data_IF_549893452390
#
_entry.id   IF_549893452390
#
_cell.length_a   1.000
_cell.length_b   1.000
_cell.length_c   1.000
_cell.angle_alpha   90.00
_cell.angle_beta   90.00
_cell.angle_gamma   90.00
#
_symmetry.space_group_name_H-M   'P 1'
#
loop_
_entity.id
_entity.type
_entity.pdbx_description
1 polymer ?
#
# COMPACT_ATOMS: atom_id res chain seq x y z
N UNK A 1 -27.81 6.89 -10.61
CA UNK A 1 -26.03 6.75 -10.45
C UNK A 1 -25.38 6.60 -11.12
N UNK A 2 -24.16 7.15 -11.99
CA UNK A 2 -23.59 6.71 -12.46
C UNK A 2 -22.98 5.77 -12.19
N UNK A 3 -22.42 3.94 -11.90
CA UNK A 3 -21.27 2.85 -11.64
C UNK A 3 -20.26 3.56 -11.49
N UNK A 4 -19.42 3.89 -10.09
CA UNK A 4 -18.13 4.10 -10.63
C UNK A 4 -17.23 2.59 -10.88
N UNK A 5 -16.60 3.13 -11.90
CA UNK A 5 -15.88 1.75 -12.92
C UNK A 5 -14.55 2.37 -12.96
N UNK A 6 -13.59 1.33 -12.68
CA UNK A 6 -12.20 1.49 -12.91
C UNK A 6 -11.71 1.29 -13.69
N UNK A 7 -11.32 1.78 -14.73
CA UNK A 7 -11.31 1.50 -16.22
C UNK A 7 -9.35 1.11 -16.40
N UNK A 8 -8.55 1.81 -15.56
CA UNK A 8 -7.16 2.38 -15.81
C UNK A 8 -7.01 2.99 -14.23
N UNK A 9 -5.97 2.46 -14.01
CA UNK A 9 -5.24 3.06 -12.73
C UNK A 9 -3.96 3.02 -13.10
N UNK A 10 -3.35 4.59 -11.93
CA UNK A 10 -1.77 5.01 -12.21
C UNK A 10 -1.78 4.44 -10.75
N UNK A 11 -0.41 3.84 -10.54
CA UNK A 11 0.04 3.83 -9.51
C UNK A 11 2.11 4.48 -9.48
N UNK A 12 2.01 5.06 -8.22
CA UNK A 12 3.16 6.41 -8.72
C UNK A 12 3.96 5.77 -7.35
N UNK A 13 5.21 5.30 -7.68
CA UNK A 13 6.17 4.62 -6.96
C UNK A 13 6.27 2.83 -7.70
N UNK A 14 7.71 2.75 -8.22
CA UNK A 14 7.82 1.21 -8.83
C UNK A 14 8.70 0.58 -7.65
N UNK A 15 8.70 0.95 -6.56
CA UNK A 15 9.18 0.01 -5.40
C UNK A 15 8.59 -1.53 -5.00
N UNK A 16 9.01 -2.12 -4.04
CA UNK A 16 8.25 -3.71 -3.45
C UNK A 16 6.69 -3.27 -3.85
N UNK A 17 5.87 -2.45 -3.00
CA UNK A 17 4.41 -2.77 -2.73
C UNK A 17 4.32 -1.57 -4.32
N UNK A 18 4.63 -0.72 -4.97
CA UNK A 18 3.75 -0.41 -6.04
C UNK A 18 3.81 -1.15 -7.09
N UNK A 19 4.92 -1.87 -7.79
CA UNK A 19 4.99 -2.78 -8.79
C UNK A 19 4.17 -4.15 -8.06
N UNK A 20 4.07 -4.51 -7.35
CA UNK A 20 2.87 -5.35 -6.99
C UNK A 20 1.87 -5.46 -7.07
N UNK A 21 1.30 -4.15 -6.43
CA UNK A 21 -0.11 -3.73 -6.47
C UNK A 21 -0.40 -3.67 -7.98
N UNK A 22 0.32 -2.78 -8.87
CA UNK A 22 0.45 -2.85 -10.27
C UNK A 22 0.21 -4.32 -10.75
N UNK A 23 1.04 -5.53 -10.30
CA UNK A 23 0.65 -6.58 -10.89
C UNK A 23 -0.69 -7.45 -10.06
N UNK A 24 -1.01 -6.81 -8.97
CA UNK A 24 -2.54 -7.44 -8.71
C UNK A 24 -3.49 -6.71 -9.49
N UNK A 25 -3.89 -5.78 -9.71
CA UNK A 25 -4.22 -4.91 -10.31
C UNK A 25 -4.64 -5.60 -12.09
N UNK A 26 -3.27 -5.65 -12.88
CA UNK A 26 -3.39 -6.52 -13.81
C UNK A 26 -3.78 -7.95 -13.81
N UNK A 27 -3.95 -9.04 -13.28
CA UNK A 27 -4.54 -10.06 -12.64
C UNK A 27 -6.20 -9.93 -12.83
N UNK A 28 -6.50 -8.52 -12.81
CA UNK A 28 -8.41 -8.81 -13.23
C UNK A 28 -8.37 -8.06 -14.26
N UNK A 29 -7.22 -7.55 -15.36
CA UNK A 29 -7.15 -7.27 -16.22
C UNK A 29 -7.59 -5.47 -16.13
N UNK A 30 -7.29 -4.89 -14.94
CA UNK A 30 -7.47 -3.34 -14.66
C UNK A 30 -6.07 -2.86 -15.97
N UNK A 31 -5.81 -2.11 -16.52
CA UNK A 31 -4.71 -1.74 -17.13
C UNK A 31 -4.10 -0.66 -16.26
N UNK A 32 -2.83 -0.74 -15.96
CA UNK A 32 -2.00 0.21 -14.74
C UNK A 32 -0.81 1.17 -15.64
N UNK A 33 -1.13 2.55 -15.44
CA UNK A 33 0.54 3.13 -15.57
C UNK A 33 1.30 3.06 -14.57
N UNK A 34 2.70 2.87 -14.49
CA UNK A 34 3.21 2.56 -13.06
C UNK A 34 4.14 3.33 -13.68
N UNK A 35 4.45 4.11 -12.60
CA UNK A 35 5.52 5.48 -12.35
C UNK A 35 6.73 5.05 -11.63
N UNK A 36 7.46 5.72 -11.76
CA UNK A 36 8.90 6.19 -11.01
C UNK A 36 9.57 7.22 -11.48
N UNK A 37 10.79 7.41 -10.68
CA UNK A 37 12.00 8.55 -11.26
C UNK A 37 12.03 8.22 -12.49
N UNK A 38 13.03 8.92 -13.64
CA UNK A 38 13.48 8.82 -14.77
C UNK A 38 14.78 7.99 -14.02
N UNK A 39 15.46 6.99 -14.74
CA UNK A 39 16.62 6.54 -15.01
C UNK A 39 18.06 7.42 -15.26
N UNK A 40 18.90 7.50 -14.09
CA UNK A 40 19.95 8.47 -13.97
C UNK A 40 20.87 7.94 -15.72
N UNK A 41 20.84 6.93 -15.91
CA UNK A 41 21.52 6.19 -17.55
C UNK A 41 20.59 5.19 -18.08
N UNK A 42 20.70 4.88 -19.32
CA UNK A 42 20.25 4.32 -19.57
C UNK A 42 18.41 4.90 -20.26
N UNK A 43 17.78 4.08 -20.65
CA UNK A 43 16.33 4.44 -20.74
C UNK A 43 15.57 5.03 -19.64
N UNK A 44 14.87 6.19 -20.14
CA UNK A 44 14.24 7.01 -19.09
C UNK A 44 13.27 6.15 -17.85
N UNK A 45 12.70 5.46 -18.28
CA UNK A 45 11.55 4.45 -17.87
C UNK A 45 12.25 3.17 -17.23
N UNK A 46 13.60 3.16 -17.23
CA UNK A 46 14.55 2.14 -16.78
C UNK A 46 14.23 1.54 -15.58
N UNK A 47 13.69 2.64 -14.37
CA UNK A 47 13.46 1.97 -12.67
C UNK A 47 12.19 1.26 -13.08
N UNK A 48 11.45 1.23 -13.70
CA UNK A 48 10.30 1.01 -14.15
C UNK A 48 10.34 -0.09 -14.91
N UNK A 49 10.95 -0.84 -15.64
CA UNK A 49 11.44 -1.34 -16.72
C UNK A 49 11.69 -2.38 -15.89
N UNK A 50 12.54 -2.65 -14.70
CA UNK A 50 13.55 -3.44 -14.30
C UNK A 50 12.27 -3.83 -12.95
N UNK A 51 11.74 -2.98 -13.00
CA UNK A 51 10.76 -3.35 -11.50
C UNK A 51 9.48 -4.26 -12.02
N UNK A 52 8.95 -4.19 -13.18
CA UNK A 52 8.26 -4.87 -14.12
C UNK A 52 8.99 -6.64 -14.47
N UNK A 53 9.92 -6.30 -14.87
CA UNK A 53 10.61 -7.67 -14.89
C UNK A 53 10.83 -8.23 -14.12
N UNK A 54 11.21 -7.56 -12.82
CA UNK A 54 11.46 -8.38 -11.48
C UNK A 54 10.38 -9.32 -10.82
N UNK A 55 9.25 -8.84 -11.31
CA UNK A 55 7.56 -9.44 -11.12
C UNK A 55 7.92 -10.95 -11.49
N UNK A 56 8.11 -11.20 -12.75
CA UNK A 56 8.44 -12.56 -13.07
C UNK A 56 9.36 -13.79 -12.69
N UNK A 57 10.20 -12.68 -11.44
CA UNK A 57 10.53 -14.14 -10.90
C UNK A 57 10.26 -13.77 -9.05
N UNK A 58 9.88 -12.93 -8.70
CA UNK A 58 9.08 -13.39 -7.46
C UNK A 58 8.61 -14.58 -6.95
N UNK A 59 8.97 -14.98 -5.89
CA UNK A 59 8.25 -15.71 -5.13
C UNK A 59 7.62 -15.39 -3.69
N UNK A 60 6.15 -15.43 -3.59
CA UNK A 60 5.77 -15.77 -4.33
C UNK A 60 5.06 -14.86 -5.44
N UNK A 61 4.49 -15.48 -6.42
CA UNK A 61 4.22 -15.38 -7.50
C UNK A 61 3.42 -14.07 -7.63
N UNK A 62 3.82 -12.30 -7.88
CA UNK A 62 2.83 -11.58 -7.75
C UNK A 62 1.66 -11.71 -8.69
N UNK A 63 2.29 -12.41 -10.19
CA UNK A 63 1.67 -12.36 -11.10
C UNK A 63 0.32 -13.82 -11.80
N UNK A 64 -0.85 -13.54 -12.03
CA UNK A 64 -1.26 -14.90 -12.08
C UNK A 64 -1.02 -15.42 -13.67
N UNK A 65 -0.81 -14.79 -14.35
CA UNK A 65 -0.04 -14.68 -15.74
C UNK A 65 0.77 -14.12 -16.06
N UNK A 66 2.26 -14.68 -16.42
CA UNK A 66 3.75 -13.42 -16.68
C UNK A 66 2.99 -12.64 -17.92
N UNK A 67 2.46 -12.81 -18.61
CA UNK A 67 1.84 -12.41 -20.22
C UNK A 67 1.17 -10.51 -19.75
N UNK A 68 0.71 -11.26 -18.16
CA UNK A 68 -0.19 -9.65 -18.18
C UNK A 68 0.63 -8.48 -17.98
N UNK A 69 2.15 -9.06 -17.23
CA UNK A 69 2.48 -7.38 -17.21
C UNK A 69 2.65 -6.57 -18.29
N UNK A 70 2.13 -6.96 -19.90
CA UNK A 70 2.22 -6.72 -20.99
C UNK A 70 0.94 -5.18 -20.37
N UNK A 71 -0.20 -5.37 -19.63
CA UNK A 71 -1.27 -4.45 -19.45
C UNK A 71 -0.27 -3.77 -18.49
N UNK A 72 0.98 -3.55 -17.89
CA UNK A 72 1.64 -2.57 -16.77
C UNK A 72 1.96 -1.54 -18.21
N UNK A 73 1.61 -0.70 -18.57
CA UNK A 73 2.09 0.97 -19.01
C UNK A 73 3.98 1.45 -18.01
N UNK A 74 5.10 1.38 -18.59
CA UNK A 74 5.79 2.18 -18.04
C UNK A 74 6.06 3.86 -17.68
N UNK A 75 5.96 4.30 -17.12
CA UNK A 75 5.96 5.91 -17.19
C UNK A 75 7.23 6.36 -16.11
N UNK A 76 7.49 7.69 -16.46
CA UNK A 76 8.76 8.40 -15.55
C UNK A 76 7.52 10.01 -15.23
N UNK A 77 8.12 10.48 -14.29
CA UNK A 77 7.53 11.74 -13.89
C UNK A 77 7.85 13.04 -14.49
N UNK A 78 9.18 12.79 -15.28
CA UNK A 78 8.92 13.87 -16.45
C UNK A 78 8.45 14.06 -17.44
N UNK A 79 8.51 12.91 -18.31
CA UNK A 79 7.73 12.74 -19.71
C UNK A 79 6.48 12.43 -19.83
N UNK A 80 5.65 11.75 -18.66
CA UNK A 80 4.92 11.22 -18.97
C UNK A 80 2.91 11.26 -18.03
N UNK A 81 3.25 12.70 -16.82
CA UNK A 81 2.35 12.83 -16.64
C UNK A 81 1.05 12.82 -16.57
N UNK A 82 0.90 13.32 -18.17
CA UNK A 82 -0.65 13.70 -19.22
C UNK A 82 -1.01 12.53 -18.73
N UNK A 83 -0.03 11.24 -18.62
CA UNK A 83 -1.25 9.54 -18.60
C UNK A 83 -2.10 9.79 -17.12
N UNK A 84 -1.65 10.84 -16.42
CA UNK A 84 -2.77 10.33 -14.92
C UNK A 84 -4.28 10.87 -15.34
N UNK A 85 -4.53 11.86 -16.77
CA UNK A 85 -5.61 12.56 -16.23
C UNK A 85 -6.57 11.12 -17.60
N UNK A 86 -6.08 10.78 -17.52
CA UNK A 86 -6.63 9.09 -18.04
C UNK A 86 -7.09 7.91 -17.04
N UNK A 87 -6.61 8.39 -16.20
CA UNK A 87 -6.81 7.18 -14.92
C UNK A 87 -7.86 7.85 -14.08
N UNK A 88 -8.56 6.62 -13.78
CA UNK A 88 -10.06 6.52 -12.50
C UNK A 88 -9.23 6.56 -11.27
N UNK A 89 -8.32 5.93 -11.66
CA UNK A 89 -7.72 5.78 -9.30
C UNK A 89 -6.22 6.05 -9.73
N UNK A 90 -5.89 6.82 -8.76
CA UNK A 90 -4.52 6.98 -8.22
C UNK A 90 -3.99 6.76 -7.32
N UNK A 91 -2.86 5.36 -7.01
CA UNK A 91 -2.48 4.69 -5.75
C UNK A 91 -0.93 5.27 -5.55
N UNK A 92 -0.91 6.10 -4.66
CA UNK A 92 0.92 6.50 -4.33
C UNK A 92 1.39 5.34 -3.34
N UNK A 93 2.40 4.48 -3.80
CA UNK A 93 3.00 4.05 -2.89
C UNK A 93 4.70 4.14 -3.36
N UNK A 94 5.27 5.78 -2.88
CA UNK A 94 6.42 5.51 -3.08
C UNK A 94 6.81 5.29 -1.44
N UNK A 95 8.31 5.94 -1.45
CA UNK A 95 8.89 5.44 0.36
C UNK A 95 8.12 6.18 1.40
N UNK A 96 8.49 5.95 2.47
CA UNK A 96 7.42 6.29 3.84
C UNK A 96 8.64 7.55 3.89
N UNK A 97 8.21 8.67 3.28
CA UNK A 97 8.52 10.03 3.90
C UNK A 97 7.39 10.67 3.20
N UNK A 98 7.32 11.37 4.30
CA UNK A 98 6.12 13.04 4.41
C UNK A 98 6.40 13.84 3.62
N UNK A 99 8.41 14.33 3.42
CA UNK A 99 8.41 15.43 2.48
C UNK A 99 8.60 15.10 0.76
N UNK A 100 9.06 13.71 0.68
CA UNK A 100 8.76 13.04 -0.52
C UNK A 100 7.62 12.99 -1.57
N UNK A 101 6.46 12.43 -0.43
CA UNK A 101 5.24 12.47 -0.60
C UNK A 101 4.56 13.59 -1.06
N UNK A 102 4.46 14.85 0.16
CA UNK A 102 4.47 16.20 -0.25
C UNK A 102 4.88 16.70 -1.73
N UNK A 103 5.94 16.73 -1.82
CA UNK A 103 6.69 17.27 -3.17
C UNK A 103 5.74 16.27 -4.18
N UNK A 104 6.15 15.28 -4.51
CA UNK A 104 4.83 14.28 -5.29
C UNK A 104 3.51 14.76 -5.24
N UNK A 105 2.70 14.79 -5.14
CA UNK A 105 1.33 15.53 -4.23
C UNK A 105 1.51 16.64 -5.24
N UNK A 106 2.36 17.14 -4.80
CA UNK A 106 2.64 18.78 -5.46
C UNK A 106 2.50 18.92 -6.99
N UNK A 107 3.51 18.03 -7.74
CA UNK A 107 3.99 17.61 -8.82
C UNK A 107 2.88 17.20 -9.56
N UNK A 108 2.13 16.18 -9.52
CA UNK A 108 0.65 15.28 -10.00
C UNK A 108 -0.01 16.29 -9.91
N UNK A 109 -0.81 16.98 -8.97
CA UNK A 109 -2.03 17.46 -8.97
C UNK A 109 -2.20 17.71 -10.30
N UNK A 110 -1.85 19.10 -10.78
CA UNK A 110 -2.27 19.37 -11.85
C UNK A 110 -2.78 18.65 -13.30
N UNK A 111 -2.13 17.19 -13.22
CA UNK A 111 -2.28 15.94 -14.23
C UNK A 111 -3.66 15.63 -13.67
N UNK A 112 -4.01 15.30 -12.55
CA UNK A 112 -5.19 13.88 -11.65
C UNK A 112 -6.35 14.93 -12.58
N UNK A 113 -7.05 13.61 -13.08
CA UNK A 113 -8.24 13.84 -13.87
C UNK A 113 -9.17 14.09 -12.93
N UNK A 114 -10.20 15.14 -13.36
CA UNK A 114 -11.17 15.95 -12.47
C UNK A 114 -12.29 14.84 -11.25
N UNK A 115 -12.60 13.57 -12.25
CA UNK A 115 -13.06 12.13 -12.05
C UNK A 115 -12.22 11.31 -10.90
N UNK A 116 -10.74 11.17 -11.18
CA UNK A 116 -10.11 10.19 -10.08
C UNK A 116 -9.83 10.33 -8.53
N UNK A 117 -10.24 9.55 -7.52
CA UNK A 117 -10.37 8.76 -7.33
C UNK A 117 -8.09 9.08 -6.90
N UNK A 118 -8.05 9.62 -5.77
CA UNK A 118 -6.19 9.44 -5.00
C UNK A 118 -6.38 8.82 -4.55
N UNK A 119 -5.52 8.18 -4.02
CA UNK A 119 -5.23 7.34 -2.68
C UNK A 119 -3.65 7.28 -2.08
N UNK A 120 -3.51 7.16 -1.02
CA UNK A 120 -1.73 7.09 -0.47
C UNK A 120 -2.11 5.03 -0.02
N UNK A 121 -1.19 4.37 -0.40
CA UNK A 121 -0.42 3.33 0.28
C UNK A 121 0.39 3.42 1.38
N UNK A 122 0.57 4.62 2.52
CA UNK A 122 1.16 4.94 3.11
C UNK A 122 1.20 3.73 4.34
N UNK A 123 2.18 3.46 5.36
CA UNK A 123 1.41 2.67 6.33
C UNK A 123 0.79 2.81 7.97
N UNK A 124 2.08 4.00 7.53
CA UNK A 124 2.22 4.78 9.31
C UNK A 124 1.64 6.34 9.28
N UNK A 125 2.30 7.23 8.12
CA UNK A 125 1.83 8.66 7.70
C UNK A 125 0.51 8.94 7.91
N UNK A 126 0.37 9.64 8.52
CA UNK A 126 -1.00 10.57 8.77
C UNK A 126 -1.42 10.77 7.02
N UNK A 127 -2.73 10.61 6.78
CA UNK A 127 -3.49 10.51 5.51
C UNK A 127 -4.03 12.07 5.76
N UNK A 128 -4.38 12.54 6.19
CA UNK A 128 -4.81 14.01 6.65
C UNK A 128 -3.47 15.05 6.43
N UNK A 129 -2.28 14.69 7.01
CA UNK A 129 -1.29 15.89 6.20
C UNK A 129 -0.98 14.86 5.46
N UNK A 130 -0.95 14.29 4.61
CA UNK A 130 -0.63 13.84 3.31
C UNK A 130 -1.60 14.75 2.50
N UNK A 131 -3.01 15.06 3.01
CA UNK A 131 -3.79 15.60 2.01
C UNK A 131 -3.64 17.60 1.99
N UNK A 132 -2.72 18.19 3.15
CA UNK A 132 -2.95 19.45 3.23
C UNK A 132 -2.42 20.24 2.05
N UNK A 133 -1.39 19.72 1.47
CA UNK A 133 -1.17 20.33 0.04
C UNK A 133 -1.48 19.64 -1.38
N UNK A 134 -2.52 19.13 -1.46
CA UNK A 134 -3.56 18.89 -2.61
C UNK A 134 -4.38 19.92 -2.74
N UNK A 135 -4.63 20.48 -4.04
CA UNK A 135 -5.47 21.24 -3.89
C UNK A 135 -7.37 20.72 -3.43
N UNK A 136 -8.02 21.86 -3.32
CA UNK A 136 -9.45 21.92 -2.49
C UNK A 136 -10.39 20.74 -3.67
N UNK A 137 -10.13 21.07 -4.77
CA UNK A 137 -11.35 20.03 -5.25
C UNK A 137 -10.19 18.76 -5.66
N UNK A 138 -9.56 18.19 -5.29
CA UNK A 138 -9.03 16.87 -4.89
C UNK A 138 -9.22 16.38 -3.34
N UNK A 139 -9.06 16.76 -2.72
CA UNK A 139 -9.42 16.57 -0.97
C UNK A 139 -10.41 15.91 -0.62
N UNK A 140 -11.65 16.31 -1.08
CA UNK A 140 -12.51 15.25 -1.29
C UNK A 140 -12.86 13.90 -1.81
N UNK A 141 -11.52 13.80 -2.58
CA UNK A 141 -11.52 12.17 -3.30
C UNK A 141 -10.01 11.75 -3.18
N UNK A 142 -9.65 11.76 -2.01
CA UNK A 142 -8.25 11.51 -1.07
C UNK A 142 -8.55 10.73 0.19
N UNK A 143 -7.96 9.75 0.09
CA UNK A 143 -7.92 9.09 1.24
C UNK A 143 -7.01 8.08 1.24
N UNK A 144 -6.70 6.89 2.27
CA UNK A 144 -5.54 5.95 2.54
C UNK A 144 -6.35 4.87 1.82
N UNK A 145 -5.25 4.29 1.43
CA UNK A 145 -5.44 3.31 0.69
C UNK A 145 -4.46 1.79 0.72
N UNK A 146 -4.33 0.86 2.22
CA UNK A 146 -3.11 0.12 2.79
C UNK A 146 -2.99 -1.22 2.56
N UNK A 147 -2.76 -1.66 1.33
CA UNK A 147 -2.33 -3.03 1.10
C UNK A 147 -1.46 -3.54 1.70
N UNK A 148 -1.52 -4.84 2.29
CA UNK A 148 -0.66 -5.62 3.03
C UNK A 148 0.52 -6.37 1.97
N UNK A 149 1.97 -6.51 1.99
CA UNK A 149 2.60 -7.03 1.80
C UNK A 149 2.54 -8.86 1.92
N UNK A 150 2.21 -9.56 0.58
CA UNK A 150 2.09 -9.42 -0.82
C UNK A 150 0.78 -9.34 -0.97
N UNK A 151 0.36 -7.97 -1.76
CA UNK A 151 -0.85 -7.74 -2.27
C UNK A 151 -1.69 -8.89 -2.54
N UNK A 152 -1.09 -9.15 -3.64
CA UNK A 152 -1.95 -10.84 -4.15
C UNK A 152 -2.35 -11.60 -3.22
N UNK A 153 -1.83 -11.96 -2.17
CA UNK A 153 -1.94 -12.92 -1.35
C UNK A 153 -2.54 -12.47 0.01
N UNK A 154 -2.69 -11.13 0.73
CA UNK A 154 -2.75 -10.68 1.80
C UNK A 154 -4.27 -10.19 1.16
N UNK A 155 -5.23 -10.49 1.97
CA UNK A 155 -7.00 -10.39 1.78
C UNK A 155 -7.30 -8.98 2.58
N UNK A 156 -6.37 -8.44 3.27
CA UNK A 156 -6.88 -7.42 3.74
C UNK A 156 -6.53 -6.14 3.31
N UNK A 157 -7.47 -5.40 3.19
CA UNK A 157 -7.12 -3.69 2.29
C UNK A 157 -7.71 -3.04 3.57
N UNK A 158 -6.89 -1.62 4.50
CA UNK A 158 -7.77 -0.45 4.93
C UNK A 158 -8.08 0.67 4.24
N UNK A 159 -9.01 1.22 4.46
CA UNK A 159 -9.41 2.50 3.70
C UNK A 159 -9.30 3.56 4.97
N UNK A 160 -8.69 4.72 4.66
CA UNK A 160 -8.12 5.57 5.91
C UNK A 160 -9.03 6.84 5.43
N UNK A 161 -10.32 7.46 5.82
CA UNK A 161 -10.61 9.10 4.89
C UNK A 161 -9.35 10.13 5.97
N UNK A 162 -9.81 10.95 5.29
CA UNK A 162 -9.64 12.46 5.70
C UNK A 162 -10.42 13.15 6.30
N UNK A 163 -10.63 14.36 7.00
CA UNK A 163 -12.07 14.69 7.32
C UNK A 163 -12.62 15.34 6.39
N UNK A 164 -11.90 15.75 5.07
CA UNK A 164 -12.56 16.27 3.92
C UNK A 164 -13.00 15.05 2.90
N UNK A 165 -12.69 13.79 3.14
CA UNK A 165 -13.07 12.74 2.19
C UNK A 165 -14.53 12.04 2.13
N UNK A 166 -15.23 12.10 1.24
CA UNK A 166 -16.22 12.30 0.80
C UNK A 166 -16.95 10.61 0.98
N UNK A 167 -18.28 9.92 1.62
CA UNK A 167 -18.42 9.21 1.94
C UNK A 167 -18.37 8.18 0.90
N UNK A 168 -19.01 8.34 -0.36
CA UNK A 168 -19.09 8.11 -1.42
C UNK A 168 -17.64 7.62 -1.82
N UNK A 169 -16.68 8.51 -1.92
CA UNK A 169 -15.65 7.78 -2.13
C UNK A 169 -14.98 6.55 -1.70
N UNK A 170 -15.28 6.49 -0.45
CA UNK A 170 -15.14 4.92 0.51
C UNK A 170 -16.18 4.00 -0.07
N UNK A 171 -17.32 4.29 -0.66
CA UNK A 171 -17.97 3.15 -0.74
C UNK A 171 -17.83 2.44 -2.21
N UNK A 172 -17.59 3.48 -3.20
CA UNK A 172 -17.10 3.33 -4.30
C UNK A 172 -15.14 2.40 -4.63
N UNK A 173 -14.66 2.70 -3.29
CA UNK A 173 -12.86 1.92 -3.63
C UNK A 173 -13.61 0.42 -2.91
N UNK A 174 -14.51 0.69 -1.50
CA UNK A 174 -14.59 -0.77 -1.05
C UNK A 174 -15.27 -1.66 -2.06
N UNK A 175 -16.12 -1.36 -2.87
CA UNK A 175 -16.79 -1.85 -3.99
C UNK A 175 -16.02 -2.24 -4.90
N UNK A 176 -15.10 -1.57 -5.30
CA UNK A 176 -13.97 -1.86 -6.37
C UNK A 176 -13.03 -3.27 -5.87
N UNK A 177 -12.46 -2.75 -4.61
CA UNK A 177 -11.80 -3.52 -3.58
C UNK A 177 -12.10 -4.72 -3.42
N UNK A 178 -13.71 -4.73 -3.20
CA UNK A 178 -14.02 -6.11 -2.52
C UNK A 178 -14.50 -6.99 -3.81
N UNK A 179 -14.59 -6.45 -4.91
CA UNK A 179 -15.54 -6.90 -6.29
C UNK A 179 -14.56 -7.62 -7.12
N UNK A 180 -13.67 -6.56 -7.78
CA UNK A 180 -12.67 -6.73 -8.72
C UNK A 180 -11.44 -7.59 -7.55
N UNK A 181 -10.62 -6.84 -6.74
CA UNK A 181 -10.04 -7.19 -6.38
C UNK A 181 -9.70 -8.48 -5.11
N UNK A 182 -11.11 -8.80 -4.62
CA UNK A 182 -11.55 -10.20 -3.80
C UNK A 182 -10.58 -9.80 -2.39
N UNK A 183 -10.41 -8.53 -2.14
CA UNK A 183 -10.38 -8.09 -0.33
C UNK A 183 -11.08 -8.04 0.24
N UNK A 184 -10.94 -8.65 1.70
CA UNK A 184 -11.68 -8.01 2.76
C UNK A 184 -11.45 -6.31 3.42
N UNK A 185 -12.33 -5.24 3.43
CA UNK A 185 -12.05 -4.70 3.58
C UNK A 185 -12.01 -3.62 5.12
N UNK A 186 -11.30 -3.22 5.58
CA UNK A 186 -11.77 -2.42 6.89
C UNK A 186 -11.36 -0.69 6.96
N UNK A 187 -12.48 -0.39 7.20
CA UNK A 187 -12.53 1.09 7.49
C UNK A 187 -11.56 1.37 8.35
N UNK A 188 -10.34 2.25 8.28
CA UNK A 188 -9.89 2.54 9.10
C UNK A 188 -10.10 3.57 9.77
N UNK A 189 -9.77 4.46 10.97
CA UNK A 189 -9.48 5.78 11.34
C UNK A 189 -7.99 6.04 11.10
N UNK A 190 -7.65 7.41 10.63
CA UNK A 190 -5.99 8.34 10.56
C UNK A 190 -5.67 8.10 11.87
N UNK A 191 -5.25 6.95 12.42
CA UNK A 191 -4.15 7.09 13.64
C UNK A 191 -3.23 6.29 13.36
N UNK A 192 -1.91 6.39 14.24
CA UNK A 192 -0.96 5.96 14.39
C UNK A 192 -1.05 4.39 13.31
N UNK A 193 -0.42 4.35 12.28
CA UNK A 193 -0.35 2.65 12.09
C UNK A 193 -1.93 1.97 11.63
N UNK A 194 -2.54 3.07 11.79
CA UNK A 194 -3.96 2.14 11.53
C UNK A 194 -4.78 1.50 12.45
N UNK A 195 -4.91 0.10 11.72
CA UNK A 195 -5.79 -1.27 13.08
C UNK A 195 -4.84 -2.49 12.59
N UNK A 196 -4.49 -2.71 11.86
CA UNK A 196 -4.31 -4.26 11.37
C UNK A 196 -2.48 -4.81 12.14
N UNK A 197 -1.29 -3.10 11.44
CA UNK A 197 0.07 -3.60 12.34
C UNK A 197 -0.48 -2.86 13.70
N UNK A 198 -1.14 -1.90 13.77
CA UNK A 198 -1.20 -1.84 15.57
C UNK A 198 -1.18 -3.02 16.14
N UNK A 199 -2.77 -3.38 15.93
CA UNK A 199 -2.99 -4.50 16.84
C UNK A 199 -2.27 -6.08 16.31
N UNK A 200 -1.39 -6.13 15.46
CA UNK A 200 -0.21 -6.83 15.15
C UNK A 200 0.94 -7.19 15.92
N UNK A 201 1.58 -5.58 16.23
CA UNK A 201 2.27 -5.05 16.84
C UNK A 201 2.41 -5.29 18.56
N UNK A 202 0.94 -5.15 19.01
CA UNK A 202 0.38 -5.01 20.32
C UNK A 202 0.67 -6.60 20.81
N UNK A 203 -0.06 -7.62 20.04
CA UNK A 203 0.17 -9.10 19.86
C UNK A 203 1.53 -9.67 19.98
N UNK A 204 2.03 -9.07 19.25
CA UNK A 204 3.52 -9.68 19.42
C UNK A 204 4.74 -8.70 20.74
N UNK A 205 4.25 -7.74 20.58
CA UNK A 205 5.24 -7.14 21.81
C UNK A 205 4.34 -7.72 23.39
N UNK A 206 3.47 -8.01 23.43
CA UNK A 206 2.70 -8.64 24.90
C UNK A 206 3.18 -10.24 24.57
N UNK A 207 3.40 -11.31 23.13
CA UNK A 207 3.81 -11.94 23.51
C UNK A 207 5.27 -12.34 23.56
N UNK A 208 6.28 -11.01 23.29
CA UNK A 208 7.55 -11.11 23.51
C UNK A 208 7.89 -10.90 25.21
N UNK A 209 7.12 -10.05 25.66
CA UNK A 209 6.91 -10.02 27.65
C UNK A 209 6.55 -11.22 27.88
N UNK A 210 5.71 -11.69 27.62
CA UNK A 210 5.35 -13.12 28.13
C UNK A 210 6.36 -14.38 28.19
N UNK A 211 6.72 -14.48 26.87
CA UNK A 211 8.02 -15.38 26.78
C UNK A 211 9.17 -15.15 27.31
N UNK A 212 9.66 -13.82 27.34
CA UNK A 212 10.92 -13.58 29.21
C UNK A 212 10.59 -13.67 30.05
N UNK A 213 9.27 -13.70 30.77
CA UNK A 213 9.09 -14.05 32.19
C UNK A 213 8.72 -15.51 32.11
N UNK A 214 8.47 -15.96 31.14
CA UNK A 214 8.53 -17.70 31.38
C UNK A 214 9.58 -18.14 30.59
N UNK A 215 10.53 -17.55 30.56
CA UNK A 215 12.18 -18.21 30.38
C UNK A 215 11.83 -19.20 28.93
N UNK A 216 10.68 -18.80 27.77
CA UNK A 216 10.78 -19.52 26.83
C UNK A 216 11.58 -19.74 25.70
N UNK A 217 11.82 -20.24 25.31
CA UNK A 217 13.01 -20.05 23.86
C UNK A 217 11.73 -19.65 22.79
N UNK A 218 12.70 -19.18 21.54
CA UNK A 218 12.37 -18.45 20.41
C UNK A 218 11.51 -19.44 19.40
N UNK A 219 11.93 -20.54 19.32
CA UNK A 219 11.52 -21.63 18.62
C UNK A 219 10.05 -22.19 19.08
N UNK A 220 9.95 -22.88 21.01
CA UNK A 220 8.89 -22.93 21.24
C UNK A 220 7.85 -21.61 20.96
N UNK A 221 8.38 -20.47 21.23
CA UNK A 221 7.16 -19.76 21.43
C UNK A 221 6.54 -19.54 19.73
N UNK A 222 7.37 -19.79 18.95
CA UNK A 222 6.85 -19.53 17.15
C UNK A 222 5.89 -21.44 17.36
N UNK A 223 5.93 -22.10 17.96
CA UNK A 223 5.39 -23.24 17.70
C UNK A 223 4.18 -23.04 18.22
N UNK A 224 4.25 -22.36 19.45
CA UNK A 224 2.61 -22.14 20.43
C UNK A 224 1.96 -21.50 19.39
N UNK A 225 2.83 -20.19 18.73
CA UNK A 225 1.81 -18.99 18.28
C UNK A 225 1.68 -18.97 16.95
N UNK A 226 1.98 -20.21 16.42
CA UNK A 226 1.72 -20.57 15.14
C UNK A 226 0.79 -20.99 14.65
N UNK A 227 0.72 -22.24 14.56
CA UNK A 227 -0.44 -22.93 13.35
C UNK A 227 -1.39 -23.72 14.43
N UNK A 228 -0.70 -24.18 15.64
CA UNK A 228 -1.16 -24.27 16.78
C UNK A 228 -2.46 -23.70 17.52
N UNK A 229 -2.60 -22.56 17.27
CA UNK A 229 -3.54 -20.92 17.80
C UNK A 229 -4.38 -20.72 16.16
N UNK A 230 -4.13 -21.32 14.86
CA UNK A 230 -4.48 -21.25 13.47
C UNK A 230 -4.46 -19.96 13.20
N UNK A 231 -2.88 -19.07 13.91
CA UNK A 231 -2.33 -18.32 13.37
C UNK A 231 -1.37 -18.08 11.72
N UNK A 232 -0.65 -17.52 11.54
CA UNK A 232 0.79 -17.88 10.14
C UNK A 232 1.50 -18.94 10.82
N UNK A 233 2.11 -19.87 10.04
CA UNK A 233 3.05 -21.21 10.49
C UNK A 233 4.29 -20.45 11.09
N UNK A 234 4.79 -19.18 10.88
CA UNK A 234 5.90 -18.39 10.97
C UNK A 234 6.15 -17.93 12.54
N UNK A 235 4.56 -18.11 13.53
CA UNK A 235 4.45 -18.06 14.94
C UNK A 235 4.91 -16.25 14.72
N UNK A 236 5.52 -16.07 15.88
CA UNK A 236 6.01 -14.57 16.59
C UNK A 236 7.32 -14.56 16.03
N UNK A 237 8.12 -15.08 16.56
CA UNK A 237 9.70 -14.23 16.25
C UNK A 237 9.95 -14.70 14.72
N UNK A 238 10.02 -15.59 13.71
CA UNK A 238 9.88 -15.64 12.10
C UNK A 238 8.70 -14.69 11.65
N UNK A 239 7.85 -14.44 12.03
CA UNK A 239 6.75 -13.64 11.45
C UNK A 239 7.75 -11.64 11.61
N UNK A 240 8.60 -11.61 12.67
CA UNK A 240 9.25 -10.87 13.09
C UNK A 240 10.29 -10.45 12.06
N UNK A 241 10.84 -11.64 11.77
CA UNK A 241 12.21 -11.62 10.95
C UNK A 241 11.68 -11.67 9.20
N UNK A 242 10.27 -12.37 8.74
CA UNK A 242 10.00 -12.10 7.47
C UNK A 242 9.60 -10.61 7.08
N UNK A 243 9.09 -9.62 8.23
CA UNK A 243 8.70 -8.81 8.30
C UNK A 243 9.92 -7.95 8.21
N UNK A 244 10.95 -7.79 8.73
CA UNK A 244 12.38 -7.48 9.11
C UNK A 244 12.11 -6.62 10.19
N UNK A 245 12.83 -6.67 11.27
CA UNK A 245 13.26 -6.23 12.48
C UNK A 245 13.18 -4.67 12.68
N UNK A 246 13.95 -4.30 11.52
CA UNK A 246 13.98 -2.09 11.30
C UNK A 246 12.75 -1.91 10.84
N UNK A 247 11.62 -2.58 9.88
CA UNK A 247 10.46 -2.22 9.86
C UNK A 247 9.21 -2.50 10.65
N UNK A 248 9.41 -3.19 11.86
CA UNK A 248 9.06 -3.70 13.15
C UNK A 248 9.17 -2.43 14.07
N UNK A 249 11.01 -2.11 14.13
CA UNK A 249 11.14 -1.08 15.10
C UNK A 249 11.10 0.58 14.78
N UNK A 250 10.42 0.60 13.16
CA UNK A 250 9.52 1.97 12.62
C UNK A 250 8.27 2.10 13.26
N UNK A 251 7.58 1.09 13.12
CA UNK A 251 6.54 0.99 12.99
C UNK A 251 6.01 1.37 14.96
N UNK A 252 7.11 0.65 15.98
CA UNK A 252 6.92 0.72 17.43
C UNK A 252 7.22 2.51 17.29
N UNK A 253 8.30 3.02 16.66
CA UNK A 253 8.52 4.26 17.21
C UNK A 253 7.68 4.96 16.29
N UNK A 254 7.14 4.48 15.36
CA UNK A 254 5.67 5.57 14.83
C UNK A 254 4.49 5.88 16.14
N UNK A 255 4.23 4.82 16.59
CA UNK A 255 2.68 4.61 17.91
C UNK A 255 3.73 5.45 18.87
N UNK A 256 5.21 5.30 19.36
CA UNK A 256 5.61 6.18 20.20
C UNK A 256 5.34 7.99 20.04
N UNK A 257 6.02 8.04 19.33
CA UNK A 257 6.05 9.32 18.55
C UNK A 257 4.57 10.19 18.41
N UNK A 258 3.50 9.30 18.21
CA UNK A 258 2.42 9.92 17.97
C UNK A 258 1.33 9.54 18.87
N UNK A 259 2.11 9.14 20.42
CA UNK A 259 1.64 8.92 21.75
C UNK A 259 0.75 8.02 21.23
N UNK A 260 -0.06 7.19 20.76
CA UNK A 260 -0.32 6.20 20.42
C UNK A 260 -0.34 5.37 22.18
N UNK A 261 -1.45 5.16 22.72
CA UNK A 261 -1.21 4.26 24.00
C UNK A 261 -0.69 2.47 23.37
N UNK A 262 0.58 1.95 23.58
CA UNK A 262 0.57 0.69 23.29
C UNK A 262 0.68 0.03 24.55
#
# INVERSE_FOLDING_TARGET
MSRFQVRKVAVLGAGVMGAQIAAHLVNVKVPVVLFDLPAKSGPKNGIVIKAVDGLKKLKPAPLGVADDAALIQQANYEDNLELLRDCDLVIEAIAERMDWKLDLYTKVAPFIAPHAIVASNTSGLSITKLSEVLPEEIKPRFCGIHFFNPPRYMSLVELIPTPTTRPEILDQLESFVTTALGKGVVRAKDTPNFVANRVGIAGMLATIIEAEKFGLSYDLVDDLTGKKLGRASSGTFRTADVVGLDTMAHVIKTLQDRKSVV
#
